data_IF_513413719141
#
_entry.id   IF_513413719141
#
_cell.length_a   1.000
_cell.length_b   1.000
_cell.length_c   1.000
_cell.angle_alpha   90.00
_cell.angle_beta   90.00
_cell.angle_gamma   90.00
#
_symmetry.space_group_name_H-M   'P 1'
#
loop_
_entity.id
_entity.type
_entity.pdbx_description
1 polymer ?
#
# COMPACT_ATOMS: atom_id res chain seq x y z
N UNK A 1 6.76 -0.44 11.89
CA UNK A 1 6.64 -0.67 10.66
C UNK A 1 8.12 -1.80 10.70
N UNK A 2 8.02 -3.05 10.04
CA UNK A 2 8.57 -3.91 10.10
C UNK A 2 9.72 -4.86 9.08
N UNK A 3 9.74 -5.86 8.99
CA UNK A 3 9.77 -6.29 7.77
C UNK A 3 9.08 -6.18 6.42
N UNK A 4 7.14 -6.38 6.37
CA UNK A 4 6.56 -6.47 5.43
C UNK A 4 6.99 -5.50 4.73
N UNK A 5 7.07 -3.72 5.64
CA UNK A 5 7.26 -3.05 4.93
C UNK A 5 8.41 -2.39 4.29
N UNK A 6 9.74 -2.82 4.52
CA UNK A 6 10.70 -2.91 3.25
C UNK A 6 10.64 -4.03 2.16
N UNK A 7 10.17 -5.26 2.23
CA UNK A 7 9.25 -5.79 1.12
C UNK A 7 8.48 -5.44 0.61
N UNK A 8 7.32 -4.60 1.06
CA UNK A 8 6.75 -3.48 -0.15
C UNK A 8 7.30 -1.99 -0.43
N UNK A 9 8.69 -1.52 0.09
CA UNK A 9 9.21 -0.87 -1.06
C UNK A 9 10.39 -1.45 -1.74
N UNK A 10 10.68 -2.49 -1.21
CA UNK A 10 11.46 -3.40 -2.62
C UNK A 10 10.22 -3.76 -3.68
N UNK A 11 9.10 -3.72 -3.57
CA UNK A 11 8.48 -4.43 -4.64
C UNK A 11 7.93 -3.37 -5.12
N UNK A 12 7.72 -2.05 -4.65
CA UNK A 12 7.56 -0.71 -5.23
C UNK A 12 8.31 -0.45 -5.98
N UNK A 13 9.78 0.11 -5.65
CA UNK A 13 11.07 0.03 -6.76
C UNK A 13 11.31 -0.75 -7.73
N UNK A 14 10.85 -2.61 -7.72
CA UNK A 14 11.04 -3.25 -8.59
C UNK A 14 9.98 -2.61 -9.58
N UNK A 15 8.54 -2.83 -9.16
CA UNK A 15 7.32 -2.17 -10.40
C UNK A 15 7.26 -1.34 -11.06
N UNK A 16 8.05 -0.26 -10.28
CA UNK A 16 8.21 1.20 -10.73
C UNK A 16 9.35 0.81 -12.30
N UNK A 17 10.34 0.45 -11.94
CA UNK A 17 11.23 -0.32 -13.19
C UNK A 17 10.39 -1.15 -14.29
N UNK A 18 10.23 -2.17 -13.95
CA UNK A 18 9.34 -2.97 -14.83
C UNK A 18 8.28 -2.68 -15.59
N UNK A 19 7.47 -2.09 -14.95
CA UNK A 19 6.65 -0.98 -15.66
C UNK A 19 6.83 -0.05 -16.24
N UNK A 20 7.91 1.04 -16.29
CA UNK A 20 8.35 2.39 -16.81
C UNK A 20 9.18 1.35 -17.97
N UNK A 21 9.77 0.40 -17.78
CA UNK A 21 10.30 -0.45 -19.25
C UNK A 21 9.23 -1.26 -20.31
N UNK A 22 7.89 -1.49 -19.63
CA UNK A 22 7.46 -2.12 -20.27
C UNK A 22 6.36 -0.75 -21.37
N UNK A 23 6.19 0.16 -19.97
CA UNK A 23 5.65 1.40 -20.52
C UNK A 23 6.71 2.26 -21.76
N UNK A 24 7.86 2.53 -21.32
CA UNK A 24 8.50 3.25 -22.46
C UNK A 24 8.90 2.49 -24.18
N UNK A 25 8.26 1.06 -24.09
CA UNK A 25 8.05 0.71 -25.39
C UNK A 25 6.79 0.25 -25.91
N UNK A 26 6.08 1.38 -25.43
CA UNK A 26 4.52 1.30 -25.83
C UNK A 26 3.91 -0.44 -25.53
N UNK A 27 4.36 -1.49 -24.65
CA UNK A 27 3.77 -2.53 -24.39
C UNK A 27 3.01 -2.49 -23.48
N UNK A 28 1.39 -2.29 -23.85
CA UNK A 28 0.25 -2.51 -22.74
C UNK A 28 0.17 -3.51 -21.97
N UNK A 29 -0.09 -4.63 -23.31
CA UNK A 29 -0.18 -5.58 -22.68
C UNK A 29 0.84 -6.20 -21.50
N UNK A 30 1.92 -6.02 -21.67
CA UNK A 30 2.91 -6.26 -20.58
C UNK A 30 2.77 -5.55 -19.04
N UNK A 31 2.66 -4.28 -19.31
CA UNK A 31 1.95 -3.47 -18.46
C UNK A 31 1.63 -4.03 -17.29
N UNK A 32 0.08 -4.90 -17.93
CA UNK A 32 -1.06 -5.35 -17.62
C UNK A 32 -0.41 -6.89 -16.64
N UNK A 33 0.06 -7.20 -17.78
CA UNK A 33 0.72 -8.60 -16.98
C UNK A 33 1.71 -8.44 -15.98
N UNK A 34 3.07 -6.99 -16.18
CA UNK A 34 3.60 -7.61 -14.98
C UNK A 34 2.92 -6.93 -13.38
N UNK A 35 1.87 -6.10 -13.90
CA UNK A 35 0.63 -5.52 -12.74
C UNK A 35 -0.05 -6.62 -11.85
N UNK A 36 -0.44 -7.31 -12.78
CA UNK A 36 -1.47 -8.89 -12.42
C UNK A 36 -0.36 -9.45 -11.33
N UNK A 37 0.77 -10.10 -12.16
CA UNK A 37 1.37 -10.80 -11.73
C UNK A 37 2.28 -10.05 -10.28
N UNK A 38 2.30 -9.18 -10.46
CA UNK A 38 3.25 -8.49 -9.19
C UNK A 38 2.00 -8.35 -8.24
N UNK A 39 1.11 -8.28 -8.01
CA UNK A 39 -0.43 -8.17 -7.17
C UNK A 39 -0.46 -9.61 -6.72
N UNK A 40 -0.58 -10.60 -7.89
CA UNK A 40 -0.19 -12.05 -7.13
C UNK A 40 1.05 -12.24 -6.16
N UNK A 41 1.85 -11.68 -6.33
CA UNK A 41 3.46 -12.17 -5.66
C UNK A 41 3.68 -11.65 -4.69
N UNK A 42 3.06 -10.25 -4.59
CA UNK A 42 3.19 -9.52 -3.20
C UNK A 42 1.90 -10.02 -2.33
N UNK A 43 0.49 -10.47 -2.72
CA UNK A 43 0.09 -11.43 -2.01
C UNK A 43 0.36 -12.53 -1.25
N UNK A 44 1.43 -13.45 -2.29
CA UNK A 44 1.32 -14.42 -1.86
C UNK A 44 2.43 -14.45 -0.90
N UNK A 45 3.63 -13.68 -1.21
CA UNK A 45 4.31 -13.22 0.22
C UNK A 45 4.30 -12.79 1.33
N UNK A 46 3.25 -11.74 1.28
CA UNK A 46 2.90 -11.03 2.68
C UNK A 46 1.46 -11.90 3.43
N UNK A 47 0.49 -12.58 2.62
CA UNK A 47 -0.15 -14.11 3.19
C UNK A 47 0.30 -14.73 4.36
N UNK A 48 1.60 -15.24 4.26
CA UNK A 48 2.20 -16.51 5.32
C UNK A 48 2.32 -15.15 6.76
N UNK A 49 2.74 -13.82 6.64
CA UNK A 49 3.13 -12.55 7.30
C UNK A 49 1.68 -12.56 7.74
N UNK A 50 1.08 -11.89 7.15
CA UNK A 50 -0.32 -11.85 7.67
C UNK A 50 -1.18 -12.83 8.67
N UNK A 51 -0.70 -13.79 8.21
CA UNK A 51 -1.27 -15.07 8.93
C UNK A 51 -0.30 -15.20 10.25
N UNK A 52 1.08 -15.36 10.43
CA UNK A 52 1.43 -15.30 11.55
C UNK A 52 1.36 -14.12 12.59
N UNK A 53 0.77 -12.77 12.40
CA UNK A 53 0.25 -11.78 13.21
C UNK A 53 -1.13 -11.88 13.47
N UNK A 54 -1.80 -12.52 12.69
CA UNK A 54 -3.44 -13.45 13.37
C UNK A 54 -3.37 -13.73 14.43
N UNK A 55 -2.26 -15.53 13.86
CA UNK A 55 -2.71 -16.48 14.63
C UNK A 55 -1.78 -16.67 15.96
N UNK A 56 -0.51 -16.25 15.42
CA UNK A 56 0.75 -16.49 16.67
C UNK A 56 1.43 -15.08 17.01
N UNK A 57 0.45 -13.93 17.42
CA UNK A 57 1.25 -12.70 18.01
C UNK A 57 1.68 -12.70 19.02
N UNK A 58 1.57 -13.86 20.02
CA UNK A 58 2.07 -13.96 21.31
C UNK A 58 3.98 -14.65 21.15
N UNK A 59 3.74 -15.43 20.36
CA UNK A 59 5.61 -15.73 19.59
C UNK A 59 6.08 -14.95 19.33
N UNK A 60 5.67 -14.01 18.05
CA UNK A 60 6.26 -12.68 17.39
C UNK A 60 6.74 -11.48 18.49
N UNK A 61 5.77 -11.59 19.52
CA UNK A 61 6.21 -10.28 20.78
C UNK A 61 7.03 -10.75 21.93
N UNK A 62 6.88 -11.92 23.21
CA UNK A 62 7.12 -12.19 23.56
C UNK A 62 9.08 -12.09 23.80
N UNK A 63 9.84 -12.08 22.62
CA UNK A 63 10.95 -12.35 22.16
C UNK A 63 11.74 -10.69 22.56
N UNK A 64 10.65 -9.86 22.85
CA UNK A 64 10.72 -8.43 22.48
C UNK A 64 10.65 -7.52 23.89
N UNK A 65 10.10 -8.31 24.61
CA UNK A 65 9.71 -7.59 26.30
C UNK A 65 9.32 -8.78 27.28
N UNK A 66 9.10 -8.54 28.45
CA UNK A 66 8.49 -9.51 29.33
C UNK A 66 7.45 -8.55 30.23
N UNK A 67 6.97 -7.59 29.71
CA UNK A 67 6.07 -6.54 30.23
C UNK A 67 4.59 -6.66 29.76
N UNK A 68 4.18 -7.61 30.81
CA UNK A 68 2.59 -7.67 30.30
C UNK A 68 1.55 -7.00 29.62
N UNK A 69 1.41 -6.32 30.27
CA UNK A 69 0.96 -4.46 29.40
C UNK A 69 1.58 -4.82 28.05
N UNK A 70 2.47 -4.44 28.05
CA UNK A 70 3.36 -4.31 26.53
C UNK A 70 3.16 -5.44 25.38
N UNK A 71 2.88 -6.12 26.13
CA UNK A 71 2.71 -7.60 25.62
C UNK A 71 1.36 -7.57 25.05
N UNK A 72 -0.03 -7.44 25.82
CA UNK A 72 -1.21 -7.29 25.57
C UNK A 72 -1.31 -6.29 24.21
N UNK A 73 -0.15 -5.23 24.60
CA UNK A 73 -1.11 -4.14 23.63
C UNK A 73 -0.47 -4.43 22.19
N UNK A 74 1.11 -5.02 21.83
CA UNK A 74 1.16 -5.38 21.16
C UNK A 74 0.52 -6.30 20.27
N UNK A 75 -0.06 -7.33 21.12
CA UNK A 75 -0.70 -8.24 20.19
C UNK A 75 -2.13 -8.15 19.97
N UNK A 76 -2.93 -7.15 20.11
CA UNK A 76 -3.85 -6.40 19.79
C UNK A 76 -3.01 -5.32 18.57
N UNK A 77 -2.30 -5.04 18.75
CA UNK A 77 -1.42 -4.71 17.32
C UNK A 77 -1.88 -5.16 16.20
N UNK A 78 -0.42 -6.10 16.65
CA UNK A 78 -0.56 -7.00 15.78
C UNK A 78 -1.19 -7.78 14.89
N UNK A 79 -2.61 -8.62 15.45
CA UNK A 79 -4.24 -8.75 14.96
C UNK A 79 -4.71 -7.63 14.21
N UNK A 80 -4.47 -6.92 14.26
CA UNK A 80 -5.18 -5.25 13.74
C UNK A 80 -4.71 -5.33 12.37
N UNK A 81 -3.12 -5.26 12.29
CA UNK A 81 -1.95 -4.96 11.45
C UNK A 81 -2.40 -6.44 10.31
N UNK A 82 -2.61 -7.77 10.61
CA UNK A 82 -2.37 -8.96 10.15
C UNK A 82 -3.32 -8.57 9.09
N UNK A 83 -4.60 -8.19 9.52
CA UNK A 83 -5.86 -8.36 8.56
C UNK A 83 -5.88 -7.36 7.12
N UNK A 84 -4.57 -6.47 7.42
CA UNK A 84 -4.65 -5.32 6.89
C UNK A 84 -2.93 -5.23 5.80
N UNK A 85 -2.79 -6.40 6.26
CA UNK A 85 -1.16 -6.36 5.77
C UNK A 85 -1.15 -6.89 4.75
N UNK A 86 -1.94 -7.15 3.38
CA UNK A 86 -1.40 -7.16 2.41
C UNK A 86 -1.75 -5.97 1.64
N UNK A 87 -2.81 -5.43 2.00
CA UNK A 87 -3.31 -4.09 1.12
C UNK A 87 -1.93 -3.08 1.61
N UNK A 88 -1.64 -2.93 2.74
CA UNK A 88 -0.16 -2.54 2.67
C UNK A 88 0.68 -3.00 1.52
N UNK A 89 0.86 -3.99 0.84
CA UNK A 89 1.62 -4.64 0.33
C UNK A 89 1.15 -3.66 -1.51
N UNK A 90 -0.16 -3.94 -1.48
CA UNK A 90 -1.02 -3.13 -2.67
C UNK A 90 -0.57 -1.64 -2.57
N UNK A 91 -0.84 -1.00 -1.67
CA UNK A 91 -0.48 0.57 -1.41
C UNK A 91 0.69 0.69 -1.74
N UNK A 92 1.82 0.21 -1.58
CA UNK A 92 3.25 0.33 -2.00
C UNK A 92 3.59 -0.07 -3.24
N UNK A 93 2.89 -1.28 -3.60
CA UNK A 93 2.90 -2.09 -5.21
C UNK A 93 2.62 -0.82 -6.12
N UNK A 94 1.37 -0.43 -5.62
CA UNK A 94 0.47 0.51 -6.71
C UNK A 94 1.38 1.90 -6.48
N UNK A 95 1.93 2.65 -5.75
CA UNK A 95 2.68 3.26 -5.92
C UNK A 95 3.73 3.30 -6.76
N UNK A 96 4.68 2.57 -7.26
CA UNK A 96 5.20 1.88 -7.76
C UNK A 96 4.97 2.10 -9.32
N UNK A 97 3.77 1.39 -9.49
CA UNK A 97 3.28 1.23 -10.74
C UNK A 97 2.67 2.82 -11.41
N UNK A 98 2.35 3.28 -10.46
CA UNK A 98 1.96 4.86 -10.96
C UNK A 98 3.02 5.69 -10.79
N UNK A 99 4.80 5.21 -10.27
CA UNK A 99 5.65 5.92 -10.44
C UNK A 99 6.21 5.41 -11.27
N UNK A 100 6.22 4.06 -11.80
CA UNK A 100 6.82 3.81 -13.42
C UNK A 100 6.10 4.07 -15.19
N UNK A 101 4.87 4.64 -14.89
CA UNK A 101 4.20 4.93 -15.69
C UNK A 101 3.94 6.64 -15.88
N UNK A 102 4.81 7.02 -14.80
CA UNK A 102 5.08 8.50 -15.15
C UNK A 102 3.75 9.37 -14.41
N UNK A 103 3.06 8.75 -13.51
CA UNK A 103 1.25 9.32 -13.37
C UNK A 103 1.25 9.38 -11.77
N UNK A 104 2.55 9.84 -11.15
CA UNK A 104 2.87 9.80 -9.95
C UNK A 104 1.86 10.96 -9.09
N UNK A 105 1.41 11.80 -9.90
CA UNK A 105 0.13 12.65 -9.44
C UNK A 105 -1.17 12.00 -9.03
N UNK A 106 -1.28 11.09 -9.96
CA UNK A 106 -2.55 10.60 -9.40
C UNK A 106 -2.76 9.92 -8.54
N UNK A 107 -1.49 8.91 -7.95
CA UNK A 107 -1.30 8.03 -7.09
C UNK A 107 -1.06 9.47 -5.60
N UNK A 108 -0.42 10.64 -5.71
CA UNK A 108 -0.76 11.53 -4.75
C UNK A 108 -1.96 11.97 -4.47
N UNK A 109 -2.90 12.30 -4.96
CA UNK A 109 -4.16 12.61 -5.12
C UNK A 109 -4.91 11.93 -3.97
N UNK A 110 -4.51 10.36 -4.34
CA UNK A 110 -5.15 9.01 -3.51
C UNK A 110 -4.73 9.31 -1.78
N UNK A 111 -2.74 9.02 -2.27
CA UNK A 111 -2.18 9.08 -1.11
C UNK A 111 -2.14 10.21 0.27
N UNK A 112 -2.30 11.00 -0.02
CA UNK A 112 -2.13 12.78 0.72
C UNK A 112 -3.00 13.00 1.62
N UNK A 113 -4.49 12.83 0.53
CA UNK A 113 -5.60 13.13 1.69
C UNK A 113 -5.86 11.92 2.49
N UNK A 114 -5.74 10.96 2.07
CA UNK A 114 -6.06 9.50 3.20
C UNK A 114 -4.83 9.73 3.97
N UNK A 115 -3.51 9.92 3.81
CA UNK A 115 -2.54 10.04 4.75
C UNK A 115 -3.26 11.29 5.84
N UNK A 116 -3.70 12.56 5.37
CA UNK A 116 -3.80 13.40 6.30
C UNK A 116 -5.10 13.74 7.12
N UNK A 117 -5.95 12.52 6.34
CA UNK A 117 -7.11 12.08 7.07
C UNK A 117 -6.75 11.09 8.56
N UNK A 118 -5.60 10.81 8.35
CA UNK A 118 -5.58 9.49 9.66
C UNK A 118 -5.51 10.31 10.85
N UNK A 119 -5.01 11.41 11.21
CA UNK A 119 -4.85 12.41 12.34
C UNK A 119 -6.32 13.03 12.76
N UNK A 120 -7.18 13.38 12.25
CA UNK A 120 -8.55 13.18 12.36
C UNK A 120 -9.47 11.87 13.06
N UNK A 121 -9.27 11.12 12.27
CA UNK A 121 -9.69 9.90 12.37
C UNK A 121 -8.95 9.50 13.39
N UNK A 122 -7.76 9.37 13.89
CA UNK A 122 -7.19 8.73 14.88
C UNK A 122 -7.50 9.30 16.03
N UNK A 123 -7.86 10.84 16.15
CA UNK A 123 -7.98 11.92 17.24
C UNK A 123 -9.71 11.22 17.88
N UNK A 124 -10.92 11.01 16.64
CA UNK A 124 -11.83 10.85 16.84
C UNK A 124 -12.08 9.39 17.12
N UNK A 125 -11.46 7.99 16.40
CA UNK A 125 -11.55 6.75 17.61
C UNK A 125 -10.87 6.92 18.82
N UNK A 126 -9.62 7.29 18.63
CA UNK A 126 -9.10 6.87 20.02
C UNK A 126 -9.66 7.72 20.94
N UNK A 127 -9.95 9.41 21.11
CA UNK A 127 -10.13 10.39 21.91
C UNK A 127 -11.56 10.54 22.38
N UNK A 128 -12.75 10.36 21.06
CA UNK A 128 -14.03 10.81 21.17
C UNK A 128 -14.48 9.33 21.34
N UNK A 129 -14.36 8.54 20.36
CA UNK A 129 -14.89 6.59 21.05
C UNK A 129 -14.45 6.02 21.55
N UNK A 130 -13.37 6.91 22.89
CA UNK A 130 -12.73 5.98 23.88
C UNK A 130 -11.84 4.83 23.55
N UNK A 131 -11.61 4.46 22.36
CA UNK A 131 -11.03 3.21 21.96
C UNK A 131 -10.07 3.01 22.19
N UNK A 132 -8.96 4.40 22.79
CA UNK A 132 -7.73 4.65 23.20
C UNK A 132 -6.63 4.13 21.87
N UNK A 133 -5.58 3.37 22.27
CA UNK A 133 -4.30 3.25 21.41
C UNK A 133 -4.98 2.35 20.57
N UNK A 134 -6.05 1.17 19.94
CA UNK A 134 -6.59 0.16 19.30
C UNK A 134 -7.22 1.20 17.91
N UNK A 135 -7.54 2.39 18.28
CA UNK A 135 -8.40 3.92 17.89
C UNK A 135 -7.46 4.10 16.54
N UNK A 136 -5.74 4.25 16.67
CA UNK A 136 -4.83 4.56 16.15
C UNK A 136 -4.38 3.57 15.07
N UNK A 137 -4.50 2.52 15.77
CA UNK A 137 -3.82 1.29 14.64
C UNK A 137 -5.52 1.71 13.43
N UNK A 138 -6.53 1.19 13.67
CA UNK A 138 -7.38 1.13 12.90
C UNK A 138 -7.51 2.10 11.66
N UNK A 139 -7.19 3.44 12.46
CA UNK A 139 -6.81 4.77 11.35
C UNK A 139 -6.11 4.38 10.80
N UNK A 140 -4.97 3.90 10.99
CA UNK A 140 -3.86 3.57 10.03
C UNK A 140 -4.19 3.07 9.56
N UNK A 141 -4.67 1.51 9.78
CA UNK A 141 -5.01 0.05 9.12
C UNK A 141 -6.20 0.53 8.14
N UNK A 142 -7.69 1.38 8.23
CA UNK A 142 -8.60 1.24 7.74
C UNK A 142 -7.41 2.07 6.31
N UNK A 143 -6.60 3.61 6.30
CA UNK A 143 -6.73 4.62 5.51
C UNK A 143 -5.54 3.49 4.64
N UNK A 144 -4.68 2.32 4.85
CA UNK A 144 -3.91 1.80 3.96
C UNK A 144 -4.81 0.85 3.16
N UNK A 145 -5.57 0.19 3.41
CA UNK A 145 -6.48 -0.27 2.71
C UNK A 145 -7.32 0.64 2.09
N UNK A 146 -7.79 1.33 2.03
CA UNK A 146 -8.87 2.36 1.16
C UNK A 146 -7.87 2.60 0.31
N UNK A 147 -6.44 3.44 0.77
CA UNK A 147 -5.28 3.63 -0.24
C UNK A 147 -5.03 2.50 -1.47
N UNK A 148 -4.82 1.15 -0.66
CA UNK A 148 -4.69 -0.13 -1.87
C UNK A 148 -6.05 -0.61 -2.93
N UNK A 149 -7.07 -0.19 -2.11
CA UNK A 149 -8.33 -0.38 -3.00
C UNK A 149 -8.07 0.25 -3.90
N UNK A 150 -8.34 1.50 -3.99
CA UNK A 150 -8.81 2.77 -4.70
C UNK A 150 -7.62 2.96 -5.48
N UNK A 151 -6.49 2.72 -4.98
CA UNK A 151 -5.16 3.00 -6.53
C UNK A 151 -5.32 1.17 -7.48
N UNK A 152 -5.67 0.20 -6.32
CA UNK A 152 -5.94 -0.86 -7.72
C UNK A 152 -7.50 -0.41 -8.41
N UNK A 153 -8.05 0.19 -7.74
CA UNK A 153 -9.61 0.16 -8.96
C UNK A 153 -9.05 1.46 -10.04
N UNK A 154 -8.56 2.29 -9.48
CA UNK A 154 -7.95 3.22 -10.69
C UNK A 154 -7.38 2.47 -11.64
N UNK A 155 -6.48 2.15 -11.51
CA UNK A 155 -5.62 1.33 -12.96
C UNK A 155 -6.89 0.55 -13.39
N UNK A 156 -7.59 -0.24 -12.88
CA UNK A 156 -8.19 -1.48 -13.27
C UNK A 156 -9.52 -0.52 -14.11
N UNK A 157 -10.18 1.04 -13.40
CA UNK A 157 -11.05 1.88 -14.36
C UNK A 157 -10.22 2.37 -16.05
N UNK A 158 -10.31 1.65 -17.01
CA UNK A 158 -10.66 1.60 -18.17
C UNK A 158 -10.04 2.70 -18.68
N UNK A 159 -11.19 4.23 -18.58
CA UNK A 159 -10.98 5.31 -18.66
C UNK A 159 -9.61 5.95 -17.99
N UNK A 160 -9.14 6.34 -16.85
CA UNK A 160 -8.46 6.27 -16.92
C UNK A 160 -6.54 5.77 -16.93
N UNK A 161 -6.77 4.40 -16.99
CA UNK A 161 -5.89 3.59 -17.66
C UNK A 161 -5.61 4.56 -19.25
N UNK A 162 -6.60 4.58 -20.38
CA UNK A 162 -6.91 5.09 -21.56
C UNK A 162 -5.97 6.49 -21.48
N UNK A 163 -6.83 6.79 -20.41
CA UNK A 163 -5.32 8.54 -20.45
C UNK A 163 -3.97 8.58 -19.93
N UNK A 164 -3.94 7.83 -18.80
CA UNK A 164 -2.34 7.24 -18.19
C UNK A 164 -1.96 6.59 -19.41
N UNK A 165 -2.44 6.10 -20.40
CA UNK A 165 -2.05 4.96 -21.67
C UNK A 165 -1.36 6.30 -22.71
N UNK A 166 -1.94 7.76 -22.68
CA UNK A 166 -1.38 8.25 -23.55
C UNK A 166 -0.40 9.17 -23.47
N UNK A 167 0.75 9.14 -24.12
CA UNK A 167 1.89 9.68 -24.02
C UNK A 167 1.51 10.98 -23.81
N UNK A 168 1.79 11.52 -22.65
CA UNK A 168 2.07 12.98 -22.29
C UNK A 168 2.79 13.63 -23.39
N UNK A 169 2.29 14.76 -24.25
CA UNK A 169 2.90 14.95 -25.70
C UNK A 169 3.99 15.60 -25.49
N UNK A 170 5.13 15.24 -25.57
CA UNK A 170 6.67 15.40 -25.79
C UNK A 170 6.46 17.31 -25.56
N UNK A 171 6.46 17.98 -24.93
CA UNK A 171 7.03 19.35 -24.62
C UNK A 171 8.01 19.82 -25.22
N UNK A 172 8.57 19.14 -26.45
CA UNK A 172 10.04 19.49 -27.53
C UNK A 172 8.95 19.74 -28.79
N UNK A 173 8.08 19.62 -29.19
CA UNK A 173 7.24 20.15 -30.35
C UNK A 173 7.20 21.52 -29.69
N UNK A 174 7.67 21.98 -29.03
CA UNK A 174 7.20 23.76 -28.88
C UNK A 174 8.54 24.62 -29.03
N UNK A 175 9.95 23.88 -29.26
CA UNK A 175 11.51 23.81 -29.06
C UNK A 175 12.25 24.10 -30.69
N UNK A 176 11.32 23.55 -31.86
CA UNK A 176 11.50 23.54 -33.08
C UNK A 176 10.89 24.95 -33.74
#
# INVERSE_FOLDING_TARGET
EGFPYFLGIGFSTAMAALVGQAYGRGDMARVREVVARGRLLITALLLPVALAFIFIPHLLVRPLTDDPEVIANAVRYLRVIGYFEIFLGWELMFEGVFTGLGHTRDYMLISVPLTLARWPAAWLLAITFGLGTPGIWWAISVSTLLKGIWASWLFHRGAVAARLLMPREPQLASLQ
#
